data_IF_470680134739
#
_entry.id   IF_470680134739
#
_cell.length_a   1.000
_cell.length_b   1.000
_cell.length_c   1.000
_cell.angle_alpha   90.00
_cell.angle_beta   90.00
_cell.angle_gamma   90.00
#
_symmetry.space_group_name_H-M   'P 1'
#
loop_
_entity.id
_entity.type
_entity.pdbx_description
1 polymer ?
#
# COMPACT_ATOMS: atom_id res chain seq x y z
N UNK A 1 -16.64 23.41 -5.37
CA UNK A 1 -16.77 23.17 -3.66
C UNK A 1 -15.79 22.19 -3.69
N UNK A 2 -15.24 22.60 -2.39
CA UNK A 2 -13.78 21.74 -2.63
C UNK A 2 -13.94 20.50 -2.13
N UNK A 3 -13.20 19.76 -2.06
CA UNK A 3 -13.59 18.17 -2.16
C UNK A 3 -13.20 18.17 -0.70
N UNK A 4 -14.29 17.37 0.62
CA UNK A 4 -13.57 17.37 1.82
C UNK A 4 -12.84 15.61 1.95
N UNK A 5 -12.01 16.18 2.19
CA UNK A 5 -10.99 14.70 2.63
C UNK A 5 -11.49 13.99 3.28
N UNK A 6 -12.23 14.45 5.00
CA UNK A 6 -12.72 13.52 5.38
C UNK A 6 -13.73 12.69 5.38
N UNK A 7 -14.66 13.05 4.37
CA UNK A 7 -15.82 12.30 3.57
C UNK A 7 -15.35 11.52 2.50
N UNK A 8 -14.24 11.73 1.49
CA UNK A 8 -13.88 10.97 1.07
C UNK A 8 -12.65 9.80 1.18
N UNK A 9 -12.12 10.25 2.30
CA UNK A 9 -11.46 9.17 3.20
C UNK A 9 -11.92 8.22 3.96
N UNK A 10 -13.33 8.59 4.88
CA UNK A 10 -14.54 7.48 4.99
C UNK A 10 -15.09 7.08 3.86
N UNK A 11 -15.18 7.41 2.94
CA UNK A 11 -15.93 6.46 1.19
C UNK A 11 -15.36 5.72 0.89
N UNK A 12 -14.01 5.70 1.30
CA UNK A 12 -12.68 4.94 0.59
C UNK A 12 -12.86 3.63 1.83
N UNK A 13 -13.03 4.17 2.74
CA UNK A 13 -12.44 3.10 4.06
C UNK A 13 -13.60 2.09 3.99
N UNK A 14 -15.16 2.75 3.80
CA UNK A 14 -16.56 1.99 3.13
C UNK A 14 -16.05 0.64 2.60
N UNK A 15 -15.46 0.90 1.41
CA UNK A 15 -15.19 -0.34 0.46
C UNK A 15 -13.97 -1.20 0.82
N UNK A 16 -14.81 -2.40 0.92
CA UNK A 16 -13.95 -3.43 1.49
C UNK A 16 -12.83 -4.08 0.36
N UNK A 17 -12.04 -3.23 0.59
CA UNK A 17 -10.41 -3.65 -1.04
C UNK A 17 -9.03 -4.08 0.16
N UNK A 18 -9.21 -5.72 0.33
CA UNK A 18 -8.79 -6.29 1.02
C UNK A 18 -7.83 -6.85 -0.23
N UNK A 19 -6.12 -6.75 -0.40
CA UNK A 19 -5.46 -7.37 -1.22
C UNK A 19 -5.18 -8.78 -2.05
N UNK A 20 -5.50 -8.44 -3.13
CA UNK A 20 -5.10 -6.95 -4.12
C UNK A 20 -6.97 -6.68 -4.89
N UNK A 21 -7.67 -6.87 -4.11
CA UNK A 21 -9.21 -6.50 -4.39
C UNK A 21 -9.47 -5.00 -4.00
N UNK A 22 -8.75 -3.89 -5.27
CA UNK A 22 -9.17 -2.28 -5.05
C UNK A 22 -9.94 -2.02 -6.36
N UNK A 23 -10.87 -2.54 -7.10
CA UNK A 23 -11.57 -2.49 -8.15
C UNK A 23 -12.61 -0.88 -8.05
N UNK A 24 -12.77 -1.17 -6.77
CA UNK A 24 -13.72 -0.35 -6.49
C UNK A 24 -13.08 1.25 -5.74
N UNK A 25 -12.34 0.95 -5.16
CA UNK A 25 -11.71 2.36 -4.61
C UNK A 25 -10.79 2.49 -5.79
N UNK A 26 -10.45 1.81 -6.68
CA UNK A 26 -9.50 2.62 -7.77
C UNK A 26 -10.77 3.25 -8.63
N UNK A 27 -11.78 2.95 -9.07
CA UNK A 27 -12.53 3.27 -9.75
C UNK A 27 -13.27 4.98 -8.97
N UNK A 28 -13.54 4.72 -8.15
CA UNK A 28 -14.01 5.88 -6.91
C UNK A 28 -13.15 6.86 -7.38
N UNK A 29 -11.59 6.23 -7.02
CA UNK A 29 -10.43 7.75 -7.39
C UNK A 29 -10.73 8.25 -8.59
N UNK A 30 -10.69 7.65 -9.57
CA UNK A 30 -10.74 7.73 -11.07
C UNK A 30 -11.63 8.62 -11.60
N UNK A 31 -13.02 8.14 -11.23
CA UNK A 31 -14.02 8.92 -11.62
C UNK A 31 -13.78 10.23 -10.45
N UNK A 32 -13.39 10.67 -9.45
CA UNK A 32 -12.83 11.91 -8.82
C UNK A 32 -12.06 12.47 -9.54
N UNK A 33 -10.92 12.24 -10.10
CA UNK A 33 -10.00 12.83 -10.33
C UNK A 33 -10.35 13.48 -12.49
N UNK A 34 -10.89 12.26 -12.88
CA UNK A 34 -11.91 12.61 -14.06
C UNK A 34 -12.67 13.91 -14.08
N UNK A 35 -13.24 13.76 -13.09
CA UNK A 35 -14.27 14.95 -13.13
C UNK A 35 -13.53 16.63 -12.97
N UNK A 36 -12.17 16.29 -11.97
CA UNK A 36 -11.50 17.30 -11.70
C UNK A 36 -9.93 17.64 -12.94
N UNK A 37 -10.48 17.29 -13.78
CA UNK A 37 -9.85 17.76 -15.12
C UNK A 37 -8.06 16.80 -15.51
N UNK A 38 -8.15 15.32 -14.91
CA UNK A 38 -7.17 14.55 -14.65
C UNK A 38 -7.32 13.87 -15.76
N UNK A 39 -6.40 13.20 -16.49
CA UNK A 39 -5.99 12.43 -17.81
C UNK A 39 -5.72 10.86 -16.61
N UNK A 40 -6.64 10.07 -16.82
CA UNK A 40 -6.77 8.52 -16.03
C UNK A 40 -6.66 7.66 -16.86
N UNK A 41 -5.47 6.71 -16.63
CA UNK A 41 -5.44 5.63 -16.85
C UNK A 41 -5.31 4.08 -16.06
N UNK A 42 -6.19 3.59 -16.34
CA UNK A 42 -6.06 2.25 -15.41
C UNK A 42 -5.05 1.24 -16.31
N UNK A 43 -4.38 0.50 -15.18
CA UNK A 43 -3.49 -0.30 -15.64
C UNK A 43 -3.70 -1.82 -15.02
N UNK A 44 -3.69 -2.31 -15.76
CA UNK A 44 -4.05 -3.81 -15.31
C UNK A 44 -2.61 -4.94 -15.73
N UNK A 45 -2.63 -5.44 -14.44
CA UNK A 45 -1.44 -6.57 -14.60
C UNK A 45 -2.01 -7.16 -13.85
N UNK A 46 -0.97 -9.10 -14.68
CA UNK A 46 -1.73 -9.85 -13.79
C UNK A 46 -2.78 -11.06 -14.36
N UNK A 47 -2.86 -11.98 -14.41
CA UNK A 47 -3.82 -12.94 -14.87
C UNK A 47 -4.65 -13.54 -13.74
N UNK A 48 -6.21 -13.90 -13.74
CA UNK A 48 -6.79 -14.51 -13.16
C UNK A 48 -6.95 -13.96 -11.57
N UNK A 49 -6.98 -15.07 -10.85
CA UNK A 49 -6.92 -13.90 -9.18
C UNK A 49 -5.59 -13.60 -8.86
N UNK A 50 -4.49 -13.35 -9.97
CA UNK A 50 -3.28 -12.32 -9.91
C UNK A 50 -3.45 -10.79 -10.59
N UNK A 51 -4.91 -11.10 -10.69
CA UNK A 51 -5.10 -10.06 -11.09
C UNK A 51 -5.62 -8.49 -10.41
N UNK A 52 -4.40 -7.32 -10.88
CA UNK A 52 -4.30 -6.52 -10.10
C UNK A 52 -4.97 -5.06 -10.84
N UNK A 53 -5.70 -4.11 -10.43
CA UNK A 53 -5.41 -2.97 -11.12
C UNK A 53 -5.35 -1.72 -10.53
N UNK A 54 -3.93 -0.70 -11.03
CA UNK A 54 -3.71 0.33 -10.97
C UNK A 54 -3.85 1.44 -11.71
N UNK A 55 -4.16 2.62 -10.85
CA UNK A 55 -4.59 3.59 -11.85
C UNK A 55 -3.04 5.02 -11.55
N UNK A 56 -2.99 5.58 -13.64
CA UNK A 56 -2.46 6.77 -13.31
C UNK A 56 -2.99 7.72 -13.64
N UNK A 57 -2.87 8.81 -13.26
CA UNK A 57 -3.65 9.92 -13.17
C UNK A 57 -2.98 11.35 -13.55
N UNK A 58 -2.54 12.08 -14.41
CA UNK A 58 -2.13 12.99 -14.43
C UNK A 58 -2.68 14.45 -15.24
N UNK A 59 -2.40 15.37 -14.16
CA UNK A 59 -3.07 16.71 -14.64
C UNK A 59 -2.30 17.68 -15.17
N UNK A 60 -1.87 18.45 -16.23
CA UNK A 60 -0.93 18.60 -17.35
C UNK A 60 0.00 18.18 -17.51
N UNK A 61 0.80 18.78 -18.98
CA UNK A 61 2.20 17.91 -19.24
C UNK A 61 3.18 18.46 -19.47
N UNK A 62 3.67 19.87 -18.70
CA UNK A 62 4.84 19.75 -18.16
C UNK A 62 5.22 19.31 -17.55
N UNK A 63 7.06 19.86 -17.27
CA UNK A 63 7.94 19.46 -16.06
C UNK A 63 7.92 20.79 -15.41
N UNK A 64 8.12 20.68 -13.86
CA UNK A 64 8.53 19.82 -13.44
C UNK A 64 7.13 19.02 -12.67
N UNK A 65 7.18 17.55 -12.87
CA UNK A 65 6.21 16.40 -12.48
C UNK A 65 6.11 15.71 -11.07
N UNK A 66 5.03 16.67 -10.15
CA UNK A 66 5.06 15.86 -8.88
C UNK A 66 3.83 14.49 -8.61
N UNK A 67 4.59 13.39 -8.26
CA UNK A 67 3.65 12.26 -8.22
C UNK A 67 3.74 12.32 -6.64
N UNK A 68 2.19 11.91 -6.39
CA UNK A 68 1.97 11.13 -5.22
C UNK A 68 1.98 9.23 -4.93
N UNK A 69 2.56 8.56 -4.87
CA UNK A 69 2.12 7.56 -4.66
C UNK A 69 1.23 6.63 -3.05
N UNK A 70 0.51 5.80 -3.86
CA UNK A 70 0.31 4.78 -2.77
C UNK A 70 -0.84 3.76 -3.40
N UNK A 71 -1.79 3.47 -1.77
CA UNK A 71 -2.55 1.74 -2.19
C UNK A 71 -3.43 2.17 -1.32
N UNK A 72 -4.78 1.69 -1.91
CA UNK A 72 -6.12 1.39 -2.07
C UNK A 72 -6.33 0.05 -1.11
N UNK A 73 -5.37 -1.59 -1.13
CA UNK A 73 -5.93 -1.97 -0.84
C UNK A 73 -5.26 -2.28 0.52
N UNK A 74 -5.85 -3.34 1.42
CA UNK A 74 -5.69 -3.32 3.05
C UNK A 74 -5.46 -5.11 3.04
N UNK A 75 -4.54 -5.15 4.48
CA UNK A 75 -4.64 -6.35 4.46
C UNK A 75 -6.07 -6.56 5.35
N UNK A 76 -6.38 -8.20 5.32
CA UNK A 76 -7.25 -8.66 5.84
C UNK A 76 -8.13 -7.98 7.28
N UNK A 77 -9.03 -7.93 8.19
CA UNK A 77 -9.13 -7.11 9.05
C UNK A 77 -9.03 -8.06 10.50
N UNK A 78 -9.16 -9.53 10.14
CA UNK A 78 -8.48 -10.21 11.28
C UNK A 78 -9.96 -11.03 11.85
N UNK A 79 -10.08 -10.68 13.31
CA UNK A 79 -11.42 -11.28 14.27
C UNK A 79 -12.24 -10.03 14.51
N UNK A 80 -13.37 -10.28 13.67
CA UNK A 80 -14.70 -9.23 13.95
C UNK A 80 -14.54 -8.93 15.51
N UNK A 81 -14.51 -9.78 15.98
CA UNK A 81 -14.17 -9.57 17.48
C UNK A 81 -13.56 -8.35 18.52
N UNK A 82 -12.27 -8.44 17.66
CA UNK A 82 -11.12 -7.73 18.34
C UNK A 82 -11.44 -5.67 17.91
N UNK A 83 -12.68 -5.77 17.43
CA UNK A 83 -12.90 -4.56 16.29
C UNK A 83 -14.34 -4.37 17.74
N UNK A 84 -13.48 -2.64 17.91
CA UNK A 84 -14.81 -1.54 18.85
C UNK A 84 -15.74 -0.93 17.75
N UNK A 85 -15.44 -1.56 16.77
CA UNK A 85 -16.56 -1.05 15.31
C UNK A 85 -16.32 -1.62 14.14
N UNK A 86 -17.35 -1.49 13.41
CA UNK A 86 -17.43 -2.26 11.71
C UNK A 86 -15.52 -1.91 11.21
N UNK A 87 -15.01 -2.67 11.13
CA UNK A 87 -13.94 -2.61 9.69
C UNK A 87 -13.94 -2.04 8.84
N UNK A 88 -14.81 -2.17 8.40
CA UNK A 88 -14.88 -0.86 7.03
C UNK A 88 -16.54 -0.06 7.32
N UNK A 89 -16.39 0.29 8.52
CA UNK A 89 -17.62 1.50 8.57
C UNK A 89 -17.42 3.19 7.95
N UNK A 90 -16.04 3.28 8.43
CA UNK A 90 -15.43 4.27 7.97
C UNK A 90 -16.55 5.69 8.44
N UNK A 91 -16.72 5.20 10.23
CA UNK A 91 -16.77 6.34 10.74
C UNK A 91 -16.29 6.88 11.78
N UNK A 92 -16.84 8.17 12.15
CA UNK A 92 -16.16 9.40 12.93
C UNK A 92 -16.73 9.35 14.41
N UNK A 93 -16.11 8.73 15.18
CA UNK A 93 -15.98 8.38 16.74
C UNK A 93 -14.64 9.37 17.40
N UNK A 94 -15.55 10.09 18.44
CA UNK A 94 -14.67 10.83 19.57
C UNK A 94 -13.63 11.65 18.27
N UNK A 95 -14.13 12.15 17.29
CA UNK A 95 -13.42 13.09 16.16
C UNK A 95 -12.23 12.20 15.65
N UNK A 96 -12.12 10.55 15.78
CA UNK A 96 -11.54 9.97 15.34
C UNK A 96 -12.20 9.36 13.67
N UNK A 97 -11.35 9.26 12.50
CA UNK A 97 -11.98 8.32 11.59
C UNK A 97 -11.63 6.92 11.71
N UNK A 98 -12.40 6.08 11.69
CA UNK A 98 -12.27 4.76 11.98
C UNK A 98 -12.67 3.72 10.99
N UNK A 99 -11.87 2.73 10.92
CA UNK A 99 -11.39 1.77 10.06
C UNK A 99 -9.99 0.92 9.59
N UNK A 100 -10.24 -0.04 8.81
CA UNK A 100 -9.22 -0.91 8.21
C UNK A 100 -8.69 0.34 7.21
N UNK A 101 -7.78 1.14 7.08
CA UNK A 101 -7.01 1.63 5.75
C UNK A 101 -7.40 2.83 6.40
N UNK A 102 -7.71 2.88 7.45
CA UNK A 102 -7.73 4.64 7.91
C UNK A 102 -6.18 5.43 8.09
N UNK A 103 -5.39 4.77 8.58
CA UNK A 103 -3.62 5.15 8.91
C UNK A 103 -3.30 4.63 7.66
N UNK A 104 -3.10 3.77 7.03
CA UNK A 104 -2.50 2.98 6.64
C UNK A 104 -3.65 2.32 4.99
N UNK A 105 -3.70 3.17 3.91
CA UNK A 105 -3.12 4.81 3.70
C UNK A 105 -4.17 5.55 2.64
N UNK A 106 -5.37 5.39 3.24
CA UNK A 106 -6.62 5.46 2.34
C UNK A 106 -6.49 7.25 2.64
N UNK A 107 -6.81 7.48 4.07
CA UNK A 107 -6.55 8.78 4.51
C UNK A 107 -5.53 9.78 4.00
N UNK A 108 -4.44 9.51 3.96
CA UNK A 108 -3.40 10.40 3.28
C UNK A 108 -4.17 10.20 1.34
N UNK A 109 -4.43 9.01 0.74
CA UNK A 109 -4.92 9.45 -0.77
C UNK A 109 -5.78 10.43 -0.49
N UNK A 110 -6.91 10.57 0.14
CA UNK A 110 -7.85 11.55 0.17
C UNK A 110 -7.46 12.85 0.44
N UNK A 111 -6.66 13.01 1.31
CA UNK A 111 -5.78 14.46 1.65
C UNK A 111 -5.37 14.79 0.53
N UNK A 112 -4.54 14.19 0.06
CA UNK A 112 -3.27 14.43 -1.25
C UNK A 112 -4.26 14.59 -2.40
N UNK A 113 -5.65 13.96 -2.55
CA UNK A 113 -6.39 14.13 -3.62
C UNK A 113 -7.02 15.61 -3.40
N UNK A 114 -7.53 16.15 -2.50
CA UNK A 114 -8.31 16.85 -2.01
C UNK A 114 -7.35 18.51 -2.16
N UNK A 115 -6.54 18.04 -1.69
CA UNK A 115 -5.25 19.05 -1.79
C UNK A 115 -5.05 19.68 -3.06
N UNK A 116 -4.61 18.45 -3.84
CA UNK A 116 -4.37 18.81 -5.18
C UNK A 116 -5.21 19.38 -5.96
N UNK A 117 -6.50 19.42 -5.97
CA UNK A 117 -8.08 19.64 -6.32
C UNK A 117 -7.95 21.17 -5.51
N UNK A 118 -7.75 21.51 -4.73
CA UNK A 118 -7.97 22.87 -3.76
C UNK A 118 -7.19 23.67 -4.63
N UNK A 119 -5.53 23.01 -4.65
CA UNK A 119 -4.58 23.66 -5.40
C UNK A 119 -4.55 24.24 -6.94
N UNK A 120 -5.01 23.18 -7.36
CA UNK A 120 -5.87 23.21 -9.16
C UNK A 120 -6.87 24.53 -9.37
N UNK A 121 -7.95 24.63 -8.55
CA UNK A 121 -8.66 25.51 -8.64
C UNK A 121 -8.26 26.84 -8.39
N UNK A 122 -7.40 27.17 -7.36
CA UNK A 122 -6.73 28.24 -7.06
C UNK A 122 -5.96 28.54 -7.97
N UNK A 123 -5.01 28.08 -8.71
CA UNK A 123 -3.83 28.34 -9.84
C UNK A 123 -4.15 27.87 -11.31
N UNK A 124 -5.34 28.49 -11.71
CA UNK A 124 -5.78 28.47 -13.11
C UNK A 124 -4.79 27.95 -14.27
N UNK A 125 -3.47 28.72 -13.70
CA UNK A 125 -2.40 28.76 -15.06
C UNK A 125 -1.62 27.85 -14.66
N UNK A 126 -1.84 26.85 -13.45
CA UNK A 126 -0.74 25.80 -13.46
C UNK A 126 -0.38 24.80 -14.63
N UNK A 127 -1.50 24.55 -15.35
CA UNK A 127 -1.30 23.51 -16.20
C UNK A 127 0.19 23.95 -17.62
N UNK A 128 0.58 25.34 -16.77
CA UNK A 128 1.62 25.67 -18.44
C UNK A 128 2.72 25.78 -17.43
N UNK A 129 2.67 25.50 -16.20
CA UNK A 129 4.05 25.62 -14.85
C UNK A 129 4.95 24.48 -14.77
N UNK A 130 3.60 23.09 -14.60
CA UNK A 130 3.70 21.80 -13.85
C UNK A 130 3.13 20.95 -14.18
N UNK A 131 3.46 19.74 -14.13
CA UNK A 131 2.25 18.88 -14.00
C UNK A 131 1.90 18.08 -12.25
N UNK A 132 0.81 17.66 -12.07
CA UNK A 132 0.72 17.03 -10.94
C UNK A 132 0.05 15.04 -10.78
N UNK A 133 0.75 13.93 -10.17
CA UNK A 133 0.08 12.95 -10.73
C UNK A 133 -0.04 12.22 -9.86
N UNK A 134 -0.54 10.62 -10.05
CA UNK A 134 -1.12 9.90 -8.78
C UNK A 134 -0.58 8.74 -9.56
N UNK A 135 0.09 8.00 -8.64
CA UNK A 135 -0.01 6.27 -8.75
C UNK A 135 -0.44 5.16 -7.58
N UNK A 136 -1.81 4.98 -8.07
CA UNK A 136 -2.68 4.35 -6.96
C UNK A 136 -2.81 2.77 -7.31
N UNK A 137 -2.00 1.64 -6.64
CA UNK A 137 -2.20 0.56 -6.77
C UNK A 137 -3.52 -0.17 -5.72
N UNK A 138 -3.36 -1.02 -6.20
CA UNK A 138 -4.15 -2.46 -5.09
C UNK A 138 -3.44 -3.54 -5.14
N UNK A 139 -2.33 -3.41 -4.95
CA UNK A 139 -1.26 -4.69 -4.47
C UNK A 139 0.07 -4.21 -4.04
N UNK A 140 0.13 -3.81 -3.02
CA UNK A 140 1.23 -3.04 -1.60
C UNK A 140 1.24 -4.26 -0.78
N UNK A 141 -0.02 -4.65 -0.23
CA UNK A 141 -0.38 -5.28 0.78
C UNK A 141 0.12 -6.58 1.12
N UNK A 142 -0.08 -7.08 -0.46
CA UNK A 142 -0.21 -8.58 -0.97
C UNK A 142 1.37 -9.38 -1.29
N UNK A 143 1.39 -9.70 -2.44
CA UNK A 143 2.71 -9.83 -3.23
C UNK A 143 3.59 -8.95 -3.53
N UNK A 144 3.07 -7.68 -4.24
CA UNK A 144 3.65 -6.47 -4.34
C UNK A 144 4.31 -6.83 -5.54
N UNK A 145 3.44 -7.93 -6.82
CA UNK A 145 4.28 -8.13 -8.01
C UNK A 145 3.68 -7.19 -9.38
N UNK A 146 2.16 -7.31 -9.40
CA UNK A 146 1.42 -6.78 -10.52
C UNK A 146 0.96 -5.08 -9.52
N UNK A 147 1.60 -4.57 -8.48
CA UNK A 147 1.13 -3.31 -8.24
C UNK A 147 2.07 -2.15 -8.54
N UNK A 148 2.63 -1.21 -8.10
CA UNK A 148 3.75 -0.45 -8.12
C UNK A 148 5.11 -0.45 -9.00
N UNK A 149 5.43 -1.53 -9.00
CA UNK A 149 6.54 -1.64 -9.85
C UNK A 149 5.96 -2.02 -11.16
N UNK A 150 5.22 -2.51 -11.65
CA UNK A 150 4.51 -2.92 -12.93
C UNK A 150 3.85 -1.28 -13.38
N UNK A 151 3.73 -0.43 -12.81
CA UNK A 151 3.43 1.19 -12.93
C UNK A 151 4.44 1.47 -13.57
N UNK A 152 5.99 1.48 -12.65
CA UNK A 152 6.99 2.05 -12.80
C UNK A 152 7.48 1.67 -14.71
N UNK A 153 7.51 0.37 -14.52
CA UNK A 153 7.86 0.10 -15.47
C UNK A 153 6.87 0.15 -16.52
N UNK A 154 5.89 0.55 -16.93
CA UNK A 154 4.99 1.38 -17.92
C UNK A 154 5.17 2.52 -18.09
N UNK A 155 5.72 4.01 -17.08
CA UNK A 155 5.70 4.97 -17.00
C UNK A 155 6.99 5.01 -18.19
N UNK A 156 7.92 4.14 -17.70
CA UNK A 156 9.41 3.99 -18.32
C UNK A 156 9.01 4.02 -20.10
N UNK A 157 8.42 2.53 -19.93
CA UNK A 157 8.54 2.66 -21.57
C UNK A 157 7.32 3.35 -21.92
N UNK A 158 6.16 3.94 -21.63
CA UNK A 158 5.63 5.60 -22.46
C UNK A 158 6.48 6.85 -21.97
N UNK A 159 7.48 6.96 -21.68
CA UNK A 159 8.26 7.87 -21.01
C UNK A 159 7.37 9.02 -21.02
N UNK A 160 7.28 8.66 -19.64
CA UNK A 160 6.19 9.87 -18.23
C UNK A 160 7.56 9.76 -17.33
N UNK A 161 7.78 10.99 -17.26
CA UNK A 161 8.99 11.40 -16.20
C UNK A 161 8.08 11.36 -15.13
N UNK A 162 9.06 11.46 -13.95
CA UNK A 162 8.43 11.86 -12.25
C UNK A 162 9.59 12.77 -11.94
N UNK A 163 9.41 14.06 -11.42
CA UNK A 163 10.17 14.88 -11.20
C UNK A 163 10.73 14.46 -9.78
N UNK A 164 9.37 14.29 -8.71
CA UNK A 164 9.90 14.10 -7.43
C UNK A 164 8.34 13.30 -6.76
N UNK A 165 8.62 12.67 -5.95
CA UNK A 165 7.13 11.54 -5.68
C UNK A 165 7.46 11.55 -4.03
N UNK A 166 6.03 12.08 -3.77
CA UNK A 166 5.43 11.65 -2.29
C UNK A 166 4.82 10.46 -2.20
N UNK A 167 5.54 9.71 -1.06
CA UNK A 167 4.45 8.48 -0.68
C UNK A 167 3.70 8.58 0.56
N UNK A 168 2.52 8.58 0.62
CA UNK A 168 1.71 8.74 1.32
C UNK A 168 2.09 8.01 2.95
N UNK A 169 2.94 7.12 3.17
CA UNK A 169 2.43 6.13 3.79
C UNK A 169 3.10 6.44 5.25
N UNK A 170 1.99 5.64 6.44
CA UNK A 170 2.29 6.39 7.87
C UNK A 170 3.92 6.32 8.30
N UNK A 171 4.01 7.61 8.43
CA UNK A 171 5.91 7.70 9.10
C UNK A 171 5.91 8.08 10.27
N UNK A 172 4.90 8.90 10.81
CA UNK A 172 4.97 9.89 12.12
C UNK A 172 4.59 9.81 13.28
N UNK A 173 5.40 9.04 14.04
CA UNK A 173 5.39 8.14 15.33
C UNK A 173 4.98 9.27 16.48
N UNK A 174 4.95 10.06 16.46
CA UNK A 174 4.04 10.35 17.82
C UNK A 174 3.57 12.16 17.15
N UNK A 175 4.12 13.08 15.95
CA UNK A 175 3.21 13.88 15.66
C UNK A 175 3.25 14.41 14.25
N UNK A 176 2.40 15.07 13.57
CA UNK A 176 1.80 14.99 12.40
C UNK A 176 3.35 15.76 11.85
N UNK A 177 4.03 15.52 10.81
CA UNK A 177 5.17 16.20 10.26
C UNK A 177 6.71 16.10 11.04
N UNK A 178 6.79 15.94 12.16
CA UNK A 178 7.90 15.13 12.73
C UNK A 178 8.84 14.18 12.17
N UNK A 179 8.69 12.98 11.26
CA UNK A 179 9.66 12.31 10.77
C UNK A 179 8.98 12.23 8.86
N UNK A 180 10.33 12.12 8.22
CA UNK A 180 9.97 12.32 6.57
C UNK A 180 11.12 10.94 6.67
N UNK A 181 10.38 10.20 5.97
CA UNK A 181 11.76 8.77 5.13
C UNK A 181 12.11 8.91 4.49
N UNK A 182 13.40 9.30 4.02
CA UNK A 182 13.95 9.34 2.46
C UNK A 182 14.60 8.32 1.50
N UNK A 183 14.40 6.88 2.40
CA UNK A 183 14.95 5.41 2.52
C UNK A 183 14.19 4.52 2.72
N UNK A 184 14.13 3.12 2.23
CA UNK A 184 13.32 2.30 2.81
C UNK A 184 14.43 0.96 3.16
N UNK A 185 14.21 0.01 3.78
CA UNK A 185 14.85 -1.22 3.67
C UNK A 185 14.18 -2.34 2.99
N UNK A 186 14.80 -3.22 2.45
CA UNK A 186 14.19 -4.10 2.00
C UNK A 186 13.62 -5.35 3.16
N UNK A 187 13.04 -6.20 2.33
CA UNK A 187 12.19 -6.78 3.32
C UNK A 187 12.53 -8.81 2.59
N UNK A 188 12.64 -9.85 3.11
CA UNK A 188 13.16 -10.74 2.36
C UNK A 188 12.35 -12.07 3.26
N UNK A 189 11.27 -12.87 2.53
CA UNK A 189 10.30 -13.37 2.98
C UNK A 189 10.10 -15.18 2.49
N UNK A 190 10.68 -16.14 3.14
CA UNK A 190 10.56 -17.91 2.85
C UNK A 190 9.88 -18.82 3.50
N UNK A 191 9.69 -19.07 3.08
CA UNK A 191 9.30 -20.62 3.66
C UNK A 191 10.05 -21.73 3.97
N UNK A 192 10.34 -22.33 5.58
CA UNK A 192 11.29 -23.30 5.66
C UNK A 192 10.56 -24.62 5.71
N UNK A 193 10.01 -25.73 5.13
CA UNK A 193 9.97 -26.81 5.31
C UNK A 193 10.74 -28.01 5.60
N UNK A 194 10.87 -28.23 6.76
CA UNK A 194 11.91 -30.08 7.36
C UNK A 194 10.83 -31.03 7.22
N UNK A 195 11.12 -31.93 6.27
CA UNK A 195 10.60 -33.34 6.41
C UNK A 195 10.87 -34.29 7.31
N UNK A 196 10.46 -34.83 8.08
CA UNK A 196 10.96 -36.16 9.01
C UNK A 196 10.51 -37.75 8.29
N UNK A 197 10.91 -38.53 9.12
CA UNK A 197 10.39 -39.84 9.08
C UNK A 197 9.61 -40.38 10.31
N UNK A 198 8.50 -40.58 10.03
CA UNK A 198 8.06 -41.01 10.81
C UNK A 198 8.48 -42.45 11.50
N UNK A 199 7.98 -42.90 13.20
CA UNK A 199 7.96 -43.84 13.70
C UNK A 199 8.60 -44.07 15.32
N UNK A 200 8.56 -44.91 15.20
CA UNK A 200 7.84 -45.16 17.13
C UNK A 200 8.83 -44.65 18.13
N UNK A 201 8.41 -44.23 19.00
CA UNK A 201 9.31 -43.57 20.26
C UNK A 201 10.04 -44.12 20.74
N UNK A 202 9.88 -45.83 21.10
CA UNK A 202 10.82 -46.78 21.29
C UNK A 202 11.80 -47.09 20.35
N UNK A 203 12.38 -46.66 19.29
CA UNK A 203 12.74 -46.88 18.36
C UNK A 203 13.47 -45.43 17.23
N UNK A 204 14.04 -44.80 18.12
CA UNK A 204 14.20 -42.98 17.84
C UNK A 204 15.40 -43.13 16.57
N UNK A 205 16.30 -44.34 16.37
CA UNK A 205 17.15 -44.43 15.55
C UNK A 205 16.55 -44.99 13.84
N UNK A 206 15.18 -45.49 14.29
CA UNK A 206 14.63 -45.49 12.96
C UNK A 206 13.53 -44.29 12.58
N UNK A 207 13.77 -43.48 13.51
CA UNK A 207 12.69 -42.07 13.02
C UNK A 207 13.47 -40.95 12.89
N UNK A 208 13.16 -39.87 12.15
CA UNK A 208 13.82 -38.56 12.18
C UNK A 208 12.67 -37.49 12.43
N UNK A 209 12.49 -36.98 14.10
CA UNK A 209 12.04 -35.80 14.41
C UNK A 209 12.31 -34.70 13.31
N UNK A 210 11.35 -34.52 12.81
CA UNK A 210 11.71 -32.92 12.16
C UNK A 210 11.69 -31.63 12.96
N UNK A 211 11.15 -31.50 14.17
CA UNK A 211 10.99 -30.44 14.98
C UNK A 211 12.53 -30.22 15.65
N UNK A 212 13.16 -31.34 16.08
CA UNK A 212 14.75 -31.44 16.03
C UNK A 212 15.64 -31.02 15.63
N UNK A 213 15.31 -30.98 14.26
CA UNK A 213 16.29 -30.92 12.91
C UNK A 213 16.00 -29.00 12.94
N UNK A 214 14.38 -28.43 12.78
CA UNK A 214 13.90 -27.16 12.82
C UNK A 214 14.54 -26.32 13.56
N UNK A 215 14.81 -26.78 14.66
CA UNK A 215 15.43 -25.85 15.82
C UNK A 215 16.78 -25.72 15.54
N UNK A 216 17.47 -26.99 15.22
CA UNK A 216 18.98 -26.86 14.89
C UNK A 216 19.30 -25.68 13.40
N UNK A 217 18.07 -25.52 12.24
CA UNK A 217 18.13 -24.67 11.35
C UNK A 217 17.22 -22.97 11.68
N UNK A 218 16.80 -23.17 12.58
CA UNK A 218 16.45 -21.85 13.11
C UNK A 218 16.94 -20.81 14.17
N UNK A 219 17.75 -21.46 15.39
CA UNK A 219 18.72 -20.88 16.27
C UNK A 219 19.83 -19.91 15.36
N UNK A 220 20.43 -20.74 14.74
CA UNK A 220 21.11 -19.52 14.05
C UNK A 220 20.52 -18.30 12.81
N UNK A 221 19.50 -18.96 12.43
CA UNK A 221 19.05 -17.31 11.68
C UNK A 221 18.61 -16.43 12.51
N UNK A 222 18.10 -16.80 14.49
CA UNK A 222 17.83 -15.39 15.17
C UNK A 222 18.90 -15.09 16.01
N UNK A 223 19.94 -15.14 15.33
CA UNK A 223 21.35 -15.14 16.12
C UNK A 223 22.06 -14.07 14.77
N UNK A 224 21.47 -14.08 13.67
CA UNK A 224 21.81 -13.36 12.55
C UNK A 224 21.84 -11.63 12.81
N UNK A 225 23.23 -11.05 13.05
CA UNK A 225 22.23 -9.44 12.09
C UNK A 225 22.75 -9.38 11.42
N UNK A 226 21.64 -8.66 10.68
CA UNK A 226 21.15 -8.10 9.38
C UNK A 226 21.81 -6.92 8.92
N UNK A 227 21.86 -6.24 9.81
CA UNK A 227 22.25 -4.69 9.65
C UNK A 227 22.29 -4.23 11.47
N UNK A 228 23.18 -3.30 11.11
CA UNK A 228 23.86 -2.47 12.31
C UNK A 228 22.76 -1.98 13.62
N UNK A 229 21.83 -2.83 14.24
CA UNK A 229 20.78 -3.19 15.44
C UNK A 229 18.84 -2.37 14.67
N UNK A 230 19.20 -2.88 13.32
CA UNK A 230 17.77 -2.09 12.33
C UNK A 230 16.99 -3.13 12.13
N UNK A 231 17.39 -4.52 12.29
CA UNK A 231 16.65 -5.97 11.65
C UNK A 231 15.73 -6.14 12.68
N UNK A 232 14.72 -6.25 12.24
CA UNK A 232 13.23 -7.24 12.63
C UNK A 232 13.43 -8.38 11.99
N UNK A 233 13.12 -9.48 12.82
CA UNK A 233 12.88 -10.99 12.61
C UNK A 233 11.59 -10.98 13.39
N UNK A 234 10.63 -11.26 12.08
CA UNK A 234 9.00 -11.36 12.50
C UNK A 234 9.45 -13.31 11.90
N UNK A 235 8.70 -13.86 13.12
CA UNK A 235 8.98 -15.33 12.94
C UNK A 235 7.54 -15.55 12.98
#
# INVERSE_FOLDING_TARGET
MSLDPVKLASDLIKIKSITPHGQEAINLIKSILENHGFDCKILTFGEGEDEVLNLYARFGKNAPNLCFAGHVDVVPEGSSEDWSFGPFSGEIINNQLCGRGAVDMKSSIATFISSAIEFLEENNKFESLGSISFIITSDEEGKAINGTKKVVEWLKSNKENIDDCIVGEPTNPNKLGDMIKIGRRGSYSGNLIVNGIQGHVGYPHLAKNPINSMLKLIQPLSEVELDEGLSLIHI
#
